data_IF_951342121496
#
_entry.id   IF_951342121496
#
_cell.length_a   1.000
_cell.length_b   1.000
_cell.length_c   1.000
_cell.angle_alpha   90.00
_cell.angle_beta   90.00
_cell.angle_gamma   90.00
#
_symmetry.space_group_name_H-M   'P 1'
#
loop_
_entity.id
_entity.type
_entity.pdbx_description
1 polymer ?
#
# COMPACT_ATOMS: atom_id res chain seq x y z
N UNK A 1 16.47 8.66 -2.82
CA UNK A 1 14.72 8.90 -2.49
C UNK A 1 14.20 7.95 -3.29
N UNK A 2 13.22 7.17 -3.29
CA UNK A 2 12.55 5.72 -3.96
C UNK A 2 11.18 6.60 -3.96
N UNK A 3 10.43 6.50 -4.96
CA UNK A 3 9.20 6.73 -5.33
C UNK A 3 8.37 5.50 -6.15
N UNK A 4 7.31 5.33 -4.55
CA UNK A 4 6.14 4.15 -4.85
C UNK A 4 4.85 4.67 -5.44
N UNK A 5 4.19 4.69 -6.56
CA UNK A 5 3.44 5.09 -6.89
C UNK A 5 2.18 4.05 -7.45
N UNK A 6 1.38 4.60 -8.42
CA UNK A 6 -0.02 3.30 -9.30
C UNK A 6 1.61 2.85 -10.39
N UNK A 7 1.27 1.72 -11.01
CA UNK A 7 1.86 1.43 -12.02
C UNK A 7 3.80 0.74 -11.17
N UNK A 8 4.04 1.27 -10.24
CA UNK A 8 5.08 0.54 -9.37
C UNK A 8 4.76 -1.05 -9.76
N UNK A 9 5.68 -1.72 -9.95
CA UNK A 9 5.85 -3.04 -9.74
C UNK A 9 6.34 -3.47 -8.61
N UNK A 10 5.72 -4.99 -8.36
CA UNK A 10 6.10 -5.35 -7.30
C UNK A 10 7.49 -6.09 -6.77
N UNK A 11 7.80 -6.14 -8.19
CA UNK A 11 9.77 -6.40 -8.05
C UNK A 11 10.59 -5.59 -7.82
N UNK A 12 9.69 -4.20 -8.02
CA UNK A 12 10.76 -3.35 -7.46
C UNK A 12 10.37 -2.76 -6.47
N UNK A 13 9.77 -3.58 -5.29
CA UNK A 13 9.50 -3.55 -3.81
C UNK A 13 10.23 -3.98 -3.00
N UNK A 14 11.36 -4.08 -1.92
CA UNK A 14 11.46 -4.49 -1.17
C UNK A 14 11.04 -4.44 0.05
N UNK A 15 11.51 -5.43 1.18
CA UNK A 15 10.54 -5.58 3.00
C UNK A 15 10.46 -4.45 3.63
N UNK A 16 12.33 -3.90 3.38
CA UNK A 16 12.60 -2.79 3.72
C UNK A 16 12.92 -1.58 2.84
N UNK A 17 12.44 -0.30 3.05
CA UNK A 17 12.85 0.30 1.95
C UNK A 17 13.24 1.68 3.02
N UNK A 18 14.63 2.71 2.59
CA UNK A 18 14.40 4.14 2.96
C UNK A 18 14.47 4.97 2.31
N UNK A 19 14.20 6.55 2.53
CA UNK A 19 14.18 7.53 1.94
C UNK A 19 12.85 7.51 0.60
N UNK A 20 12.01 7.10 1.15
CA UNK A 20 10.74 6.52 0.29
C UNK A 20 9.46 7.65 0.12
N UNK A 21 9.32 8.27 -1.42
CA UNK A 21 8.25 8.74 -1.52
C UNK A 21 6.71 8.01 -1.83
N UNK A 22 5.82 7.96 -1.18
CA UNK A 22 4.49 7.61 -1.74
C UNK A 22 3.90 8.62 -1.87
N UNK A 23 2.86 8.32 -3.23
CA UNK A 23 2.33 9.30 -3.97
C UNK A 23 0.61 8.00 -3.79
N UNK A 24 0.01 8.53 -3.03
CA UNK A 24 -1.13 7.92 -2.60
C UNK A 24 -2.32 7.71 -4.10
N UNK A 25 -2.96 7.53 -3.98
CA UNK A 25 -4.51 7.10 -5.29
C UNK A 25 -4.89 6.10 -5.01
N UNK A 26 -5.84 6.06 -4.52
CA UNK A 26 -6.50 4.96 -3.36
C UNK A 26 -7.89 5.16 -3.57
N UNK A 27 -8.41 3.95 -2.92
CA UNK A 27 -9.84 3.85 -3.01
C UNK A 27 -11.07 4.09 -2.16
N UNK A 28 -10.03 4.66 -1.25
CA UNK A 28 -10.67 5.69 0.71
C UNK A 28 -9.68 6.86 0.45
N UNK A 29 -8.62 6.96 0.09
CA UNK A 29 -7.46 8.23 0.19
C UNK A 29 -7.33 8.64 -1.57
N UNK A 30 -7.45 10.07 -1.25
CA UNK A 30 -6.93 11.31 -2.76
C UNK A 30 -5.66 11.38 -2.34
N UNK A 31 -5.61 11.52 -3.57
CA UNK A 31 -4.15 11.84 -4.38
C UNK A 31 -3.10 12.88 -2.87
N UNK A 32 -2.12 12.30 -2.23
CA UNK A 32 -1.02 13.62 -1.37
C UNK A 32 0.28 12.47 -1.89
N UNK A 33 0.92 13.13 -1.13
CA UNK A 33 2.82 13.05 -0.89
C UNK A 33 2.88 12.67 -0.04
N UNK A 34 3.18 11.69 0.93
CA UNK A 34 3.89 10.91 1.91
C UNK A 34 5.39 10.73 2.11
N UNK A 35 5.83 11.07 2.60
CA UNK A 35 7.72 11.43 2.57
C UNK A 35 7.87 10.21 4.03
N UNK A 36 8.83 9.53 3.69
CA UNK A 36 8.84 8.65 5.04
C UNK A 36 10.51 7.98 4.83
N UNK A 37 11.16 8.09 5.86
CA UNK A 37 12.51 7.99 6.13
C UNK A 37 12.41 6.59 5.89
N UNK A 38 11.40 5.77 6.35
CA UNK A 38 11.26 4.11 5.88
C UNK A 38 10.00 3.62 6.13
N UNK A 39 10.07 2.46 5.10
CA UNK A 39 8.89 1.74 4.69
C UNK A 39 9.24 0.54 4.99
N UNK A 40 8.29 -0.44 5.33
CA UNK A 40 8.44 -1.38 6.05
C UNK A 40 6.96 -2.74 5.92
N UNK A 41 7.47 -3.98 4.90
CA UNK A 41 6.35 -4.80 5.19
C UNK A 41 6.06 -5.69 6.35
N UNK A 42 4.77 -5.23 6.67
CA UNK A 42 4.49 -5.85 7.94
C UNK A 42 3.58 -6.75 7.60
N UNK A 43 2.41 -7.15 6.22
CA UNK A 43 1.60 -8.33 5.77
C UNK A 43 1.53 -8.09 4.73
N UNK A 44 0.81 -9.50 3.90
CA UNK A 44 -0.17 -9.31 3.00
C UNK A 44 -1.73 -9.97 3.07
N UNK A 45 -2.17 -9.68 1.86
CA UNK A 45 -3.64 -10.02 1.83
C UNK A 45 -3.95 -10.82 0.71
N UNK A 46 -3.99 -11.97 0.47
CA UNK A 46 -4.08 -13.00 -0.68
C UNK A 46 -5.79 -12.66 -1.27
N UNK A 47 -6.28 -12.21 -1.48
CA UNK A 47 -8.05 -12.35 -1.44
C UNK A 47 -8.48 -11.89 -2.72
N UNK A 48 -9.47 -11.78 -2.77
CA UNK A 48 -9.76 -10.92 -4.24
C UNK A 48 -9.08 -9.97 -4.93
N UNK A 49 -9.21 -9.08 -3.90
CA UNK A 49 -7.82 -7.68 -4.64
C UNK A 49 -6.90 -8.00 -3.21
N UNK A 50 -5.54 -8.39 -4.04
CA UNK A 50 -4.37 -8.49 -2.86
C UNK A 50 -3.86 -7.59 -2.46
N UNK A 51 -3.15 -7.67 -1.62
CA UNK A 51 -2.56 -6.63 -0.59
C UNK A 51 -1.44 -6.60 0.07
N UNK A 52 -0.56 -5.66 0.18
CA UNK A 52 0.89 -5.60 0.64
C UNK A 52 0.42 -4.55 1.66
N UNK A 53 0.66 -4.52 2.78
CA UNK A 53 0.65 -3.88 4.09
C UNK A 53 1.88 -3.24 4.38
N UNK A 54 2.18 -1.90 4.62
CA UNK A 54 3.37 -1.51 5.08
C UNK A 54 3.38 -0.64 5.88
N UNK A 55 4.24 -0.11 6.69
CA UNK A 55 3.97 1.01 7.47
C UNK A 55 5.74 1.95 7.65
N UNK A 56 5.15 3.18 8.00
CA UNK A 56 6.62 4.06 8.07
C UNK A 56 6.84 4.31 9.18
N UNK A 57 7.53 4.99 9.71
CA UNK A 57 8.44 5.38 10.64
C UNK A 57 7.43 6.14 11.82
N UNK A 58 6.11 6.37 11.58
CA UNK A 58 4.99 6.58 12.62
C UNK A 58 4.13 6.06 12.84
N UNK A 59 4.73 4.54 12.27
CA UNK A 59 3.59 3.50 12.23
C UNK A 59 2.04 3.55 11.59
N UNK A 60 1.98 4.50 11.18
CA UNK A 60 0.86 4.86 9.92
C UNK A 60 0.83 3.60 8.83
N UNK A 61 -0.14 3.07 8.33
CA UNK A 61 -0.25 1.64 7.48
C UNK A 61 -0.50 2.56 5.76
N UNK A 62 0.25 1.95 5.01
CA UNK A 62 -0.11 1.48 3.49
C UNK A 62 -0.55 0.58 2.94
N UNK A 63 -1.42 0.78 2.24
CA UNK A 63 -2.17 -0.51 1.70
C UNK A 63 -1.70 -0.21 0.37
N UNK A 64 -0.77 -0.87 -0.07
CA UNK A 64 -0.85 -1.27 -1.46
C UNK A 64 -1.59 -2.15 -1.93
N UNK A 65 -2.46 -2.00 -3.04
CA UNK A 65 -3.21 -2.88 -3.70
C UNK A 65 -2.24 -3.05 -5.22
N UNK A 66 -2.72 -4.69 -5.28
CA UNK A 66 -2.04 -4.82 -6.91
C UNK A 66 -2.46 -5.85 -7.56
N UNK A 67 -2.63 -5.52 -9.06
CA UNK A 67 -3.26 -6.53 -10.02
C UNK A 67 -2.04 -6.90 -10.84
N UNK A 68 -2.52 -8.26 -11.78
CA UNK A 68 -1.94 -8.66 -13.13
C UNK A 68 -1.97 -8.09 -14.01
N UNK A 69 -1.06 -6.87 -14.95
CA UNK A 69 -0.91 -6.34 -16.21
C UNK A 69 -1.17 -7.83 -17.55
N UNK A 70 -1.01 -7.21 -18.09
CA UNK A 70 -0.96 -8.27 -19.48
C UNK A 70 -0.07 -8.87 -20.19
N UNK A 71 1.23 -8.03 -19.23
CA UNK A 71 2.53 -8.57 -19.08
C UNK A 71 2.55 -9.84 -18.05
N UNK A 72 2.01 -10.42 -17.41
CA UNK A 72 1.86 -10.88 -16.37
C UNK A 72 2.55 -10.38 -15.17
N UNK A 73 2.92 -9.51 -15.44
CA UNK A 73 3.82 -8.75 -13.52
C UNK A 73 2.61 -8.35 -13.02
N UNK A 74 3.06 -8.14 -11.80
CA UNK A 74 2.33 -7.31 -10.93
C UNK A 74 2.17 -6.14 -10.58
N UNK A 75 1.41 -5.27 -10.63
CA UNK A 75 1.88 -3.45 -10.12
C UNK A 75 0.88 -3.04 -9.25
N UNK A 76 1.02 -1.82 -8.55
CA UNK A 76 0.41 -1.13 -8.00
C UNK A 76 -0.83 -0.83 -8.41
N UNK A 77 -2.19 -1.04 -8.30
CA UNK A 77 -3.25 0.18 -8.67
C UNK A 77 -3.79 0.99 -7.76
N UNK A 78 -3.73 0.92 -6.82
CA UNK A 78 -4.24 1.87 -5.47
C UNK A 78 -3.06 1.88 -4.62
N UNK A 79 -3.37 2.93 -3.88
CA UNK A 79 -2.27 3.12 -2.24
C UNK A 79 -3.41 4.20 -1.71
N UNK A 80 -3.76 3.11 -0.72
CA UNK A 80 -4.42 4.20 0.56
C UNK A 80 -3.67 3.94 1.56
N UNK A 81 -4.10 4.99 2.31
CA UNK A 81 -3.38 5.77 3.32
C UNK A 81 -4.00 5.87 4.84
N UNK A 82 -3.60 5.21 5.37
CA UNK A 82 -4.34 5.37 7.24
C UNK A 82 -3.55 5.36 8.45
N UNK A 83 -3.49 7.02 8.56
CA UNK A 83 -2.18 7.53 9.63
C UNK A 83 -3.44 7.13 11.02
N UNK A 84 -4.14 6.52 10.75
CA UNK A 84 -5.16 6.25 11.93
C UNK A 84 -4.58 4.64 12.69
N UNK A 85 -4.38 4.21 11.83
CA UNK A 85 -4.31 2.89 12.18
C UNK A 85 -2.55 1.89 12.00
N UNK A 86 -2.50 1.40 13.13
CA UNK A 86 -1.11 0.59 13.23
C UNK A 86 -0.91 -0.60 12.53
N UNK A 87 0.06 -1.28 12.67
CA UNK A 87 0.62 -3.13 12.18
C UNK A 87 -0.49 -3.55 12.79
N UNK A 88 -0.72 -3.38 14.41
CA UNK A 88 -1.70 -4.69 14.99
C UNK A 88 -3.17 -4.51 14.37
N UNK A 89 -3.69 -3.09 13.48
CA UNK A 89 -4.55 -3.01 13.19
C UNK A 89 -4.80 -3.37 11.77
N UNK A 90 -3.92 -4.07 10.74
CA UNK A 90 -3.95 -4.48 9.47
C UNK A 90 -5.61 -5.49 8.90
N UNK A 91 -6.11 -6.28 9.75
CA UNK A 91 -7.53 -6.81 10.05
C UNK A 91 -8.75 -5.93 9.63
N UNK A 92 -8.71 -4.76 10.36
CA UNK A 92 -9.59 -3.61 10.62
C UNK A 92 -9.56 -2.61 9.12
N UNK A 93 -8.15 -2.48 8.59
CA UNK A 93 -7.78 -1.59 7.53
C UNK A 93 -8.24 -2.59 6.18
N UNK A 94 -7.63 -3.95 6.12
CA UNK A 94 -8.40 -4.56 5.12
C UNK A 94 -10.00 -4.70 5.03
N UNK A 95 -10.77 -5.17 6.15
CA UNK A 95 -12.08 -4.63 6.30
C UNK A 95 -12.56 -3.69 5.67
N UNK A 96 -12.12 -2.44 6.01
CA UNK A 96 -12.53 -0.74 5.69
C UNK A 96 -12.14 -1.02 4.20
N UNK A 97 -11.29 -1.70 3.23
CA UNK A 97 -10.88 -1.71 2.12
C UNK A 97 -12.21 -2.32 1.35
N UNK A 98 -12.07 -3.62 2.11
CA UNK A 98 -13.27 -4.42 1.46
C UNK A 98 -14.53 -3.77 1.31
N UNK A 99 -15.07 -2.98 2.42
CA UNK A 99 -16.54 -2.72 2.68
C UNK A 99 -16.46 -1.79 1.87
N UNK A 100 -15.16 -0.96 0.99
CA UNK A 100 -15.23 0.12 0.31
C UNK A 100 -15.57 -0.50 -1.52
N UNK A 101 -14.53 -1.64 -1.59
CA UNK A 101 -15.05 -2.42 -3.18
C UNK A 101 -16.38 -3.09 -3.07
N UNK A 102 -16.94 -3.22 -2.59
CA UNK A 102 -18.15 -3.78 -2.40
C UNK A 102 -19.50 -2.56 -3.19
N UNK A 103 -18.69 -1.41 -2.89
CA UNK A 103 -20.25 -0.70 -3.49
C UNK A 103 -19.46 -0.30 -4.87
#
# INVERSE_FOLDING_TARGET
MKIVRLNTLLTDLAPLMQEVQVITDGYLTDVKTIHCQRLEQVGTSPGHQPLLFYVNEQDHVIALHYARRLDLRKSICAIDYFPEHGPQELGKVSAKIQKALRK
#
